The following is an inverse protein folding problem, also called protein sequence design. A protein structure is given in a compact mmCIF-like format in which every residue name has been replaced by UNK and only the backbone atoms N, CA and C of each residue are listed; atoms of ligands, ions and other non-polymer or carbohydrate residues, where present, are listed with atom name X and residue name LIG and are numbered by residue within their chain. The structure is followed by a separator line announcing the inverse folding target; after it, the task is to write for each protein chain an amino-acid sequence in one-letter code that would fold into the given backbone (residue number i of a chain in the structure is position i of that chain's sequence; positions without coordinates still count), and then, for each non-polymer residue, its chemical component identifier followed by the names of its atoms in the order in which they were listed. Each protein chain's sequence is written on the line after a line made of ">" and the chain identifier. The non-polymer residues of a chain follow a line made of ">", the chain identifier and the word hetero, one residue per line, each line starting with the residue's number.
data_IF_419981683222
#
_entry.id   IF_419981683222
#
_cell.length_a   1.000
_cell.length_b   1.000
_cell.length_c   1.000
_cell.angle_alpha   90.00
_cell.angle_beta   90.00
_cell.angle_gamma   90.00
#
_symmetry.space_group_name_H-M   'P 1'
#
loop_
_entity.id
_entity.type
_entity.pdbx_description
1 polymer ?
#
# COMPACT_ATOMS: atom_id res chain seq x y z
N UNK A 1 -11.87 -0.53 -15.06
CA UNK A 1 -11.34 -2.01 -15.23
C UNK A 1 -10.86 -2.37 -13.53
N UNK A 2 -11.94 -3.50 -13.11
CA UNK A 2 -12.03 -3.59 -11.24
C UNK A 2 -10.78 -5.12 -11.20
N UNK A 3 -9.85 -5.09 -11.06
CA UNK A 3 -8.93 -6.09 -10.48
C UNK A 3 -10.03 -6.82 -9.39
N UNK A 4 -10.48 -8.25 -9.45
CA UNK A 4 -11.26 -9.24 -8.61
C UNK A 4 -10.14 -9.72 -7.50
N UNK A 5 -8.88 -9.26 -7.76
CA UNK A 5 -7.82 -9.90 -6.41
C UNK A 5 -8.16 -9.13 -5.12
N UNK A 6 -7.83 -9.78 -4.37
CA UNK A 6 -8.66 -9.85 -2.45
C UNK A 6 -7.03 -9.95 -2.17
N UNK A 7 -6.47 -8.84 -1.63
CA UNK A 7 -5.63 -9.25 -0.77
C UNK A 7 -6.62 -9.84 0.22
N UNK A 8 -5.80 -10.42 1.34
CA UNK A 8 -7.09 -10.54 2.59
C UNK A 8 -6.50 -9.84 3.48
N UNK A 9 -8.01 -9.44 4.36
CA UNK A 9 -7.60 -8.49 5.23
C UNK A 9 -6.61 -9.15 6.76
N UNK A 10 -5.55 -8.34 7.17
CA UNK A 10 -4.79 -9.08 8.17
C UNK A 10 -3.30 -9.85 7.40
N UNK A 11 -3.51 -9.73 6.06
CA UNK A 11 -2.30 -10.13 5.55
C UNK A 11 -0.61 -8.81 5.35
N UNK A 12 0.22 -8.89 5.91
CA UNK A 12 1.26 -8.02 5.39
C UNK A 12 1.81 -7.50 3.90
N UNK A 13 1.98 -6.78 3.59
CA UNK A 13 2.09 -5.88 1.99
C UNK A 13 3.63 -5.09 2.48
N UNK A 14 4.53 -4.91 1.60
CA UNK A 14 5.42 -4.17 1.89
C UNK A 14 5.62 -2.76 0.79
N UNK A 15 5.25 -1.95 1.01
CA UNK A 15 4.89 -0.50 -0.27
C UNK A 15 6.10 0.26 -0.16
N UNK A 16 6.43 1.16 -1.05
CA UNK A 16 7.67 2.46 -1.09
C UNK A 16 6.82 3.47 -0.05
N UNK A 17 6.95 3.96 0.43
CA UNK A 17 6.95 5.14 1.43
C UNK A 17 7.76 6.17 1.85
N UNK A 18 7.98 7.40 2.11
CA UNK A 18 8.34 8.75 2.20
C UNK A 18 9.24 8.41 3.58
N UNK A 19 10.30 8.74 3.83
CA UNK A 19 10.58 8.89 5.31
C UNK A 19 10.47 10.77 5.51
N UNK A 20 9.88 11.09 5.97
CA UNK A 20 9.11 12.56 6.26
C UNK A 20 10.26 13.07 7.67
N UNK A 21 11.27 12.34 8.62
CA UNK A 21 11.98 12.25 9.20
C UNK A 21 13.58 12.17 8.67
N UNK A 22 13.59 12.28 7.66
CA UNK A 22 14.78 12.85 6.95
C UNK A 22 16.08 13.30 7.51
N UNK A 23 17.24 12.97 7.89
CA UNK A 23 18.66 13.24 8.03
C UNK A 23 18.83 14.83 8.13
N UNK A 24 18.23 15.84 8.84
CA UNK A 24 18.46 17.06 9.14
C UNK A 24 18.58 18.03 7.51
N UNK A 25 18.96 17.18 6.60
CA UNK A 25 18.35 18.14 4.94
C UNK A 25 17.83 18.36 4.46
N UNK A 26 16.62 17.46 5.00
CA UNK A 26 15.27 18.04 4.07
C UNK A 26 14.99 16.82 2.77
N UNK A 27 16.08 16.12 2.50
CA UNK A 27 15.68 15.08 1.77
C UNK A 27 14.83 14.05 1.88
N UNK A 28 13.93 13.65 1.15
CA UNK A 28 12.92 12.67 1.74
C UNK A 28 13.61 11.37 0.72
N UNK A 29 13.59 10.36 1.35
CA UNK A 29 14.01 9.23 1.43
C UNK A 29 13.11 8.21 1.31
N UNK A 30 13.45 7.55 0.19
CA UNK A 30 12.61 6.55 -0.31
C UNK A 30 12.30 5.24 0.24
N UNK A 31 11.49 4.55 1.31
CA UNK A 31 12.06 3.40 2.18
C UNK A 31 10.78 2.59 1.56
N UNK A 32 11.33 1.49 2.48
CA UNK A 32 9.88 0.17 2.44
C UNK A 32 9.36 0.04 3.15
N UNK A 33 8.19 -0.04 3.65
CA UNK A 33 7.81 0.13 4.73
C UNK A 33 6.67 -0.60 4.78
N UNK A 34 6.85 -1.43 5.96
CA UNK A 34 5.36 -2.95 6.30
C UNK A 34 4.36 -2.52 6.70
N UNK A 35 2.88 -2.39 6.05
CA UNK A 35 1.80 -2.76 6.04
C UNK A 35 0.90 -3.69 6.10
N UNK A 36 -0.36 -3.75 7.30
CA UNK A 36 -1.16 -4.61 7.62
C UNK A 36 -2.54 -4.55 6.69
N UNK A 37 -2.92 -5.04 6.15
CA UNK A 37 -3.97 -4.94 5.57
C UNK A 37 -5.28 -4.94 6.35
N UNK A 38 -6.03 -3.84 6.67
CA UNK A 38 -7.15 -3.18 7.25
C UNK A 38 -8.54 -3.83 6.79
N UNK A 39 -8.37 -3.32 5.73
CA UNK A 39 -9.84 -3.48 4.97
C UNK A 39 -9.67 -3.53 3.48
N UNK A 40 -10.96 -4.17 3.36
CA UNK A 40 -10.81 -3.96 1.53
C UNK A 40 -12.38 -3.42 1.24
N UNK A 41 -12.03 -2.45 0.39
CA UNK A 41 -13.18 -1.52 -0.51
C UNK A 41 -12.66 -1.70 -2.09
N UNK A 42 -14.23 -1.70 -2.74
CA UNK A 42 -14.21 -2.39 -4.03
C UNK A 42 -13.13 -1.57 -4.35
N UNK A 43 -12.49 -0.20 -4.48
CA UNK A 43 -11.72 0.63 -5.26
C UNK A 43 -9.99 0.72 -4.59
N UNK A 44 -10.11 0.17 -3.06
CA UNK A 44 -8.75 0.19 -2.63
C UNK A 44 -8.63 0.29 -1.37
N UNK A 45 -7.56 -0.34 -1.03
CA UNK A 45 -7.78 -1.05 0.65
C UNK A 45 -6.69 -0.31 1.84
N UNK A 46 -7.67 -0.13 2.72
CA UNK A 46 -6.97 0.10 4.21
C UNK A 46 -5.72 -0.27 4.58
N UNK A 47 -4.96 0.32 4.60
CA UNK A 47 -3.32 -0.17 5.88
C UNK A 47 -3.43 0.69 6.41
N UNK A 48 -2.42 -0.24 7.37
CA UNK A 48 -2.13 0.45 8.72
C UNK A 48 -0.18 0.00 8.74
N UNK A 49 0.79 0.75 9.54
CA UNK A 49 1.85 0.21 9.40
C UNK A 49 1.99 -0.13 10.95
N UNK A 50 3.32 -0.78 11.49
CA UNK A 50 3.62 -0.52 13.33
C UNK A 50 3.60 0.75 13.97
N UNK A 51 3.38 1.47 12.86
CA UNK A 51 3.65 3.02 13.70
C UNK A 51 2.46 3.73 13.92
N UNK A 52 1.07 2.86 13.34
CA UNK A 52 -0.61 3.37 13.69
C UNK A 52 -0.95 3.60 12.70
N UNK A 53 0.29 4.85 11.77
CA UNK A 53 0.10 5.42 10.13
C UNK A 53 -0.75 4.63 8.97
N UNK A 54 -2.09 5.06 9.08
CA UNK A 54 -3.02 4.50 7.97
C UNK A 54 -2.95 4.84 6.76
N UNK A 55 -2.76 4.12 5.55
CA UNK A 55 -3.13 4.57 4.15
C UNK A 55 -3.85 3.82 3.24
N UNK A 56 -4.37 5.08 2.92
CA UNK A 56 -5.81 4.14 1.48
C UNK A 56 -4.25 4.21 0.47
N UNK A 57 -4.38 3.01 -0.28
CA UNK A 57 -4.08 2.30 -1.61
C UNK A 57 -4.99 1.63 -2.61
N UNK A 58 -4.97 2.37 -3.49
CA UNK A 58 -6.16 2.36 -4.54
C UNK A 58 -5.54 0.90 -5.35
N UNK A 59 -6.40 0.39 -6.37
CA UNK A 59 -5.91 -0.94 -7.02
C UNK A 59 -5.20 -0.59 -7.98
N UNK A 60 -5.39 0.92 -8.87
CA UNK A 60 -4.52 1.11 -9.77
C UNK A 60 -2.81 1.36 -8.78
N UNK A 61 -2.81 1.46 -8.08
CA UNK A 61 -1.55 1.52 -7.02
C UNK A 61 -0.56 0.11 -6.87
N UNK A 62 -1.88 -0.84 -6.29
CA UNK A 62 -1.54 -2.08 -6.42
C UNK A 62 -1.35 -2.72 -6.85
N UNK A 63 -2.11 -2.60 -8.70
CA UNK A 63 -1.53 -2.84 -9.82
C UNK A 63 0.14 -2.34 -10.63
N UNK A 64 -0.09 -1.10 -10.34
CA UNK A 64 1.44 -0.76 -10.91
C UNK A 64 2.58 -1.17 -10.24
N UNK A 65 2.49 -1.65 -8.55
CA UNK A 65 3.37 -2.48 -7.61
C UNK A 65 3.82 -3.85 -7.95
N UNK A 66 2.70 -4.10 -8.74
CA UNK A 66 2.53 -5.66 -9.27
C UNK A 66 1.91 -6.70 -7.76
N UNK A 67 1.03 -6.22 -7.33
CA UNK A 67 0.29 -6.65 -6.20
C UNK A 67 -0.62 -7.11 -6.48
N UNK A 68 -1.48 -6.50 -7.55
CA UNK A 68 -2.87 -7.02 -8.15
C UNK A 68 -2.62 -7.14 -9.99
N UNK A 69 -3.00 -8.14 -10.10
CA UNK A 69 -2.85 -8.62 -11.88
C UNK A 69 -4.19 -7.61 -12.39
N UNK A 70 -3.98 -7.17 -12.92
CA UNK A 70 -5.33 -6.77 -14.04
C UNK A 70 -6.37 -7.81 -14.86
N UNK A 71 -7.13 -9.00 -14.62
CA UNK A 71 -7.38 -10.00 -15.55
C UNK A 71 -8.83 -9.55 -15.56
N UNK A 72 -7.82 -9.55 -17.37
CA UNK A 72 -9.10 -8.44 -18.06
C UNK A 72 -10.17 -9.79 -17.95
N UNK A 73 -11.05 -9.75 -18.42
CA UNK A 73 -12.35 -10.13 -18.11
C UNK A 73 -12.74 -10.08 -19.50
#
# INVERSE_FOLDING_TARGET
>A
MLSKEKIKPGSMIHLPDIDYMGDGEGKQKKIMREYCVLHHYDHWRLLKNAFGIRRGVTNAELMQMGFLNQKIL
#
